data_IF_201008660368
#
_entry.id   IF_201008660368
#
_cell.length_a   1.000
_cell.length_b   1.000
_cell.length_c   1.000
_cell.angle_alpha   90.00
_cell.angle_beta   90.00
_cell.angle_gamma   90.00
#
_symmetry.space_group_name_H-M   'P 1'
#
loop_
_entity.id
_entity.type
_entity.pdbx_description
1 polymer ?
#
# COMPACT_ATOMS: atom_id res chain seq x y z
N UNK A 1 -7.97 14.74 11.69
CA UNK A 1 -6.63 13.74 12.03
C UNK A 1 -6.45 13.45 10.17
N UNK A 2 -5.24 13.76 9.95
CA UNK A 2 -4.79 13.43 8.39
C UNK A 2 -3.60 11.74 8.02
N UNK A 3 -4.58 11.84 7.63
CA UNK A 3 -4.13 9.76 6.85
C UNK A 3 -3.80 9.77 5.81
N UNK A 4 -2.70 9.27 5.72
CA UNK A 4 -1.78 8.90 4.05
C UNK A 4 -1.17 8.21 4.19
N UNK A 5 -1.63 6.95 2.97
CA UNK A 5 -1.64 5.64 2.78
C UNK A 5 -0.14 5.77 0.95
N UNK A 6 0.99 4.96 1.23
CA UNK A 6 2.05 4.78 0.37
C UNK A 6 1.75 3.93 -0.47
N UNK A 7 1.86 4.09 -1.71
CA UNK A 7 1.46 2.39 -2.68
C UNK A 7 2.90 2.63 -3.14
N UNK A 8 3.58 1.52 -2.77
CA UNK A 8 4.91 1.70 -3.54
C UNK A 8 4.29 0.55 -5.11
N UNK A 9 4.83 1.09 -6.27
CA UNK A 9 4.55 0.49 -7.85
C UNK A 9 5.76 0.71 -8.64
N UNK A 10 7.28 -0.37 -8.35
CA UNK A 10 7.59 -0.39 -9.05
C UNK A 10 7.38 -0.44 -10.33
N UNK A 11 8.18 -0.43 -12.02
CA UNK A 11 7.78 -0.90 -13.35
C UNK A 11 8.73 -1.88 -13.47
N UNK A 12 9.63 -2.41 -12.97
CA UNK A 12 10.02 -4.01 -13.22
C UNK A 12 9.34 -4.71 -12.08
N UNK A 13 8.61 -5.54 -13.06
CA UNK A 13 7.84 -6.76 -13.02
C UNK A 13 8.42 -7.89 -13.19
N UNK A 14 8.72 -9.36 -12.66
CA UNK A 14 9.82 -10.31 -13.41
C UNK A 14 8.90 -11.22 -14.13
N UNK A 15 7.58 -11.45 -12.95
CA UNK A 15 6.68 -12.68 -13.31
C UNK A 15 5.24 -12.37 -13.94
N UNK A 16 4.86 -11.10 -13.72
CA UNK A 16 4.19 -10.45 -14.39
C UNK A 16 4.07 -9.02 -14.83
N UNK A 17 4.54 -8.74 -16.11
CA UNK A 17 5.25 -7.72 -16.94
C UNK A 17 4.10 -6.58 -16.77
N UNK A 18 4.48 -5.13 -16.56
CA UNK A 18 3.81 -4.12 -15.78
C UNK A 18 3.10 -4.07 -15.31
N UNK A 19 3.33 -5.40 -13.72
CA UNK A 19 2.19 -5.94 -13.03
C UNK A 19 1.21 -4.67 -12.57
N UNK A 20 1.69 -4.22 -11.96
CA UNK A 20 1.36 -2.46 -11.01
C UNK A 20 -0.25 -1.65 -11.81
N UNK A 21 0.05 -2.14 -13.43
CA UNK A 21 -0.81 -1.09 -14.47
C UNK A 21 -1.18 -2.76 -15.18
N UNK A 22 -1.26 -3.25 -15.15
CA UNK A 22 -1.98 -4.53 -15.06
C UNK A 22 -3.55 -5.01 -14.89
N UNK A 23 -4.16 -5.15 -16.13
CA UNK A 23 -5.93 -4.98 -15.96
C UNK A 23 -6.48 -5.74 -15.03
N UNK A 24 -6.98 -6.19 -13.90
CA UNK A 24 -7.73 -6.83 -13.04
C UNK A 24 -9.06 -6.20 -12.95
N UNK A 25 -10.78 -6.78 -13.63
CA UNK A 25 -11.54 -6.72 -13.51
C UNK A 25 -12.06 -4.87 -14.51
N UNK A 26 -11.19 -5.11 -15.54
CA UNK A 26 -11.11 -3.80 -16.54
C UNK A 26 -10.80 -2.29 -15.83
N UNK A 27 -9.87 -2.67 -14.80
CA UNK A 27 -9.09 -1.61 -13.96
C UNK A 27 -7.57 -1.92 -14.07
N UNK A 28 -6.73 -0.72 -13.89
CA UNK A 28 -5.14 -1.17 -13.35
C UNK A 28 -4.77 -1.93 -12.29
N UNK A 29 -3.65 -2.16 -11.81
CA UNK A 29 -4.46 -3.01 -10.36
C UNK A 29 -3.67 -2.30 -9.07
N UNK A 30 -3.21 -1.00 -9.78
CA UNK A 30 -3.29 -0.31 -8.49
C UNK A 30 -4.69 1.08 -8.01
N UNK A 31 -5.06 0.86 -9.03
CA UNK A 31 -6.77 1.71 -9.22
C UNK A 31 -7.46 1.03 -7.47
N UNK A 32 -7.34 -0.32 -7.57
CA UNK A 32 -8.10 -0.70 -6.42
C UNK A 32 -7.65 -0.51 -4.99
N UNK A 33 -6.13 -0.50 -4.80
CA UNK A 33 -5.36 0.15 -3.58
C UNK A 33 -5.72 1.58 -3.06
N UNK A 34 -5.79 2.61 -4.45
CA UNK A 34 -5.96 3.59 -5.03
C UNK A 34 -7.83 4.21 -4.20
N UNK A 35 -8.67 3.83 -4.92
CA UNK A 35 -9.97 3.66 -4.85
C UNK A 35 -10.65 3.10 -2.82
N UNK A 36 -9.89 2.12 -2.64
CA UNK A 36 -9.96 1.64 -0.81
C UNK A 36 -9.56 3.14 -0.04
N UNK A 37 -8.41 3.78 -0.81
CA UNK A 37 -7.75 4.82 0.02
C UNK A 37 -9.25 5.83 0.18
N UNK A 38 -9.60 6.48 -1.26
CA UNK A 38 -10.72 7.05 -1.24
C UNK A 38 -11.82 6.97 -0.97
N UNK A 39 -12.45 5.76 -0.84
CA UNK A 39 -13.51 4.97 -0.13
C UNK A 39 -13.57 4.93 1.44
N UNK A 40 -12.36 5.29 2.14
CA UNK A 40 -12.02 4.85 3.64
C UNK A 40 -12.93 6.59 3.81
N UNK A 41 -13.58 5.98 5.27
CA UNK A 41 -14.43 7.21 6.03
C UNK A 41 -12.87 7.81 6.52
N UNK A 42 -12.10 7.33 6.62
CA UNK A 42 -10.83 8.72 7.55
C UNK A 42 -10.11 9.23 6.07
N UNK A 43 -10.65 9.49 4.81
CA UNK A 43 -10.57 10.81 3.73
C UNK A 43 -9.10 10.41 3.61
N UNK A 44 -8.61 9.08 3.08
CA UNK A 44 -7.00 8.66 3.22
C UNK A 44 -6.64 9.61 1.72
N UNK A 45 -5.42 10.27 1.73
CA UNK A 45 -4.68 10.77 0.94
C UNK A 45 -4.15 9.64 -0.10
N UNK A 46 -4.02 8.94 -1.20
CA UNK A 46 -2.95 8.14 -1.71
C UNK A 46 -1.78 8.67 -2.36
N UNK A 47 -1.05 8.17 -2.24
CA UNK A 47 0.69 8.47 -2.93
C UNK A 47 1.11 7.03 -3.35
N UNK A 48 0.92 7.80 -4.66
CA UNK A 48 2.13 5.79 -5.49
C UNK A 48 3.44 6.54 -5.56
N UNK A 49 4.29 5.44 -5.20
CA UNK A 49 5.76 5.70 -5.06
C UNK A 49 6.44 4.90 -6.56
N UNK A 50 6.58 5.36 -7.28
CA UNK A 50 7.18 4.68 -8.32
C UNK A 50 8.32 5.91 -9.40
N UNK A 51 9.23 4.95 -9.86
CA UNK A 51 10.24 5.46 -10.61
C UNK A 51 9.84 5.70 -12.33
N UNK A 52 8.48 4.84 -12.41
CA UNK A 52 8.12 4.77 -13.67
C UNK A 52 6.93 5.48 -14.64
N UNK A 53 7.24 6.44 -15.51
CA UNK A 53 6.77 7.05 -16.07
C UNK A 53 5.06 6.60 -16.63
N UNK A 54 4.84 5.44 -17.22
CA UNK A 54 3.32 5.23 -17.33
C UNK A 54 3.04 4.92 -15.93
N UNK A 55 3.51 4.73 -14.86
CA UNK A 55 2.40 3.88 -13.86
C UNK A 55 2.57 5.19 -13.18
N UNK A 56 3.15 6.51 -13.26
CA UNK A 56 2.76 7.78 -12.88
C UNK A 56 2.09 8.42 -13.83
N UNK A 57 1.59 8.40 -14.88
CA UNK A 57 0.11 8.45 -15.59
C UNK A 57 -0.83 7.71 -14.78
N UNK A 58 -0.59 6.36 -14.97
CA UNK A 58 -1.98 5.82 -15.10
C UNK A 58 -2.10 6.49 -13.24
N UNK A 59 -1.38 6.50 -12.08
CA UNK A 59 -1.57 6.95 -10.88
C UNK A 59 -2.19 8.18 -10.58
N UNK A 60 -2.09 8.95 -11.93
CA UNK A 60 -2.08 10.70 -11.53
C UNK A 60 -3.87 10.16 -12.05
N UNK A 61 -4.27 9.27 -13.45
CA UNK A 61 -5.39 9.80 -13.80
C UNK A 61 -6.37 8.74 -12.93
N UNK A 62 -5.80 7.81 -11.78
CA UNK A 62 -6.48 6.97 -10.53
C UNK A 62 -6.91 8.21 -9.59
N UNK A 63 -6.26 9.37 -9.43
CA UNK A 63 -5.86 10.46 -8.76
C UNK A 63 -5.67 10.59 -7.28
N UNK A 64 -4.24 9.65 -7.23
CA UNK A 64 -3.15 9.74 -6.64
C UNK A 64 -2.36 10.59 -6.72
N UNK A 65 -1.94 11.16 -5.60
CA UNK A 65 -0.47 11.62 -5.83
C UNK A 65 0.38 10.75 -6.30
N UNK A 66 1.66 11.42 -6.59
CA UNK A 66 2.90 10.57 -6.76
C UNK A 66 4.30 11.57 -6.61
N UNK A 67 4.85 10.68 -5.32
CA UNK A 67 5.85 10.22 -5.36
C UNK A 67 7.08 9.39 -6.62
N UNK A 68 8.16 10.60 -7.10
CA UNK A 68 8.33 10.31 -8.32
C UNK A 68 10.01 9.79 -7.20
N UNK A 69 10.24 8.15 -7.46
CA UNK A 69 11.40 7.51 -6.28
C UNK A 69 12.55 7.37 -7.59
N UNK A 70 14.21 7.41 -6.65
CA UNK A 70 14.92 7.42 -7.63
C UNK A 70 15.01 6.25 -7.86
N UNK A 71 16.22 5.74 -9.40
CA UNK A 71 15.48 4.28 -9.64
C UNK A 71 16.38 3.34 -8.54
N UNK A 72 17.55 3.92 -8.30
CA UNK A 72 18.10 2.70 -7.11
C UNK A 72 17.63 2.33 -6.19
N UNK A 73 16.23 2.82 -5.86
CA UNK A 73 15.35 2.43 -4.92
C UNK A 73 14.20 1.82 -5.15
N UNK A 74 14.72 1.29 -6.91
CA UNK A 74 13.53 0.48 -7.32
C UNK A 74 14.11 -1.15 -7.53
N UNK A 75 15.13 -1.04 -7.42
CA UNK A 75 16.02 -2.66 -7.56
C UNK A 75 15.89 -3.59 -6.81
N UNK A 76 15.83 -4.51 -7.17
CA UNK A 76 15.49 -6.11 -6.87
C UNK A 76 16.03 -6.28 -5.11
N UNK A 77 17.37 -5.82 -4.98
CA UNK A 77 17.61 -6.06 -3.69
C UNK A 77 17.13 -5.00 -2.83
N UNK A 78 16.43 -4.20 -2.69
CA UNK A 78 16.04 -2.89 -2.35
C UNK A 78 14.89 -3.62 -1.53
N UNK A 79 14.80 -3.44 -0.09
CA UNK A 79 13.46 -3.78 0.16
C UNK A 79 12.59 -3.19 0.97
N UNK A 80 11.12 -3.04 0.72
CA UNK A 80 10.42 -1.94 0.24
C UNK A 80 9.92 -1.43 1.20
N UNK A 81 10.36 -0.94 2.56
CA UNK A 81 10.38 -0.32 3.56
C UNK A 81 11.13 0.78 3.33
N UNK A 82 12.61 0.73 2.77
CA UNK A 82 13.23 1.80 2.25
C UNK A 82 12.65 2.30 1.34
N UNK A 83 11.94 2.18 0.24
CA UNK A 83 11.18 3.24 -0.78
C UNK A 83 10.06 3.77 0.18
N UNK A 84 9.62 2.96 0.79
CA UNK A 84 7.96 3.59 1.77
C UNK A 84 8.68 4.57 3.22
N UNK A 85 9.97 4.13 3.17
CA UNK A 85 10.69 5.69 3.68
C UNK A 85 11.27 6.68 3.11
N UNK A 86 11.56 6.43 1.94
CA UNK A 86 11.82 7.47 1.31
C UNK A 86 10.65 8.53 0.86
N UNK A 87 9.56 7.66 0.13
CA UNK A 87 8.39 8.31 -0.23
C UNK A 87 7.51 9.54 1.51
N UNK A 88 7.83 9.03 2.38
CA UNK A 88 7.47 9.30 3.37
C UNK A 88 8.41 10.49 3.92
N UNK A 89 9.64 10.39 3.76
CA UNK A 89 10.18 11.69 4.13
C UNK A 89 9.84 13.06 2.90
N UNK A 90 9.76 12.55 1.63
CA UNK A 90 9.27 13.56 0.82
C UNK A 90 8.02 14.15 0.99
N UNK A 91 6.65 13.50 1.46
CA UNK A 91 5.77 13.96 2.49
C UNK A 91 5.93 14.84 3.37
N UNK A 92 6.90 14.23 4.45
CA UNK A 92 6.93 14.87 5.43
C UNK A 92 7.44 16.58 5.42
N UNK A 93 7.96 16.79 4.57
CA UNK A 93 8.49 17.85 4.23
C UNK A 93 7.57 18.79 3.73
N UNK A 94 6.34 18.62 3.20
CA UNK A 94 5.43 19.53 2.89
C UNK A 94 3.83 19.10 4.14
N UNK A 95 4.03 18.16 4.89
CA UNK A 95 2.52 18.01 5.89
C UNK A 95 2.95 17.11 6.61
N UNK A 96 2.18 16.63 7.49
CA UNK A 96 3.02 15.95 9.07
C UNK A 96 1.36 15.22 9.29
N UNK A 97 1.13 13.26 8.48
CA UNK A 97 0.19 12.57 8.89
C UNK A 97 0.33 12.41 10.34
N UNK A 98 -0.59 12.38 10.73
CA UNK A 98 -1.40 11.43 12.17
C UNK A 98 -0.43 10.30 11.76
N UNK A 99 -1.41 9.53 10.63
CA UNK A 99 -1.17 7.96 10.45
C UNK A 99 -0.69 7.77 8.99
N UNK A 100 0.28 7.32 9.13
CA UNK A 100 0.97 6.30 7.44
C UNK A 100 0.20 5.13 7.16
N UNK A 101 0.31 4.92 5.76
CA UNK A 101 -0.23 3.39 5.64
C UNK A 101 0.73 3.05 4.34
N UNK A 102 1.52 1.92 4.55
CA UNK A 102 2.25 1.30 3.45
C UNK A 102 0.49 0.42 2.96
N UNK A 103 0.62 0.46 1.54
CA UNK A 103 -0.47 -0.01 1.07
C UNK A 103 0.05 -0.87 -0.20
N UNK A 104 -0.16 -2.02 -0.16
CA UNK A 104 0.29 -3.15 -1.39
C UNK A 104 -0.78 -2.62 -2.51
N UNK A 105 0.06 -2.13 -3.70
CA UNK A 105 -0.44 -1.97 -4.94
C UNK A 105 -0.62 -3.69 -6.01
N UNK A 106 -0.81 -4.67 -5.45
CA UNK A 106 -0.98 -5.97 -6.17
C UNK A 106 -1.99 -6.74 -5.28
N UNK A 107 -2.80 -5.92 -4.44
CA UNK A 107 -3.50 -6.76 -3.73
C UNK A 107 -5.17 -6.51 -4.18
N UNK A 108 -5.49 -6.71 -5.42
CA UNK A 108 -6.61 -6.13 -6.07
C UNK A 108 -8.05 -6.19 -4.92
N UNK A 109 -7.91 -7.25 -4.21
CA UNK A 109 -9.17 -7.10 -3.32
C UNK A 109 -9.52 -6.20 -2.15
N UNK A 110 -8.53 -5.38 -1.83
CA UNK A 110 -8.44 -4.44 -1.09
C UNK A 110 -9.66 -3.37 -0.96
N UNK A 111 -10.55 -3.12 0.50
CA UNK A 111 -11.47 -2.43 0.49
C UNK A 111 -11.30 -1.68 1.45
N UNK A 112 -11.89 -0.25 1.17
CA UNK A 112 -11.52 0.61 2.39
C UNK A 112 -12.05 0.07 3.62
N UNK A 113 -13.35 -0.86 3.90
CA UNK A 113 -13.11 -1.63 5.35
C UNK A 113 -12.02 -2.10 5.52
N UNK A 114 -11.41 -2.90 5.16
CA UNK A 114 -10.09 -3.35 5.87
C UNK A 114 -8.94 -2.44 6.25
N UNK A 115 -8.88 -1.02 5.46
CA UNK A 115 -8.13 0.20 6.02
C UNK A 115 -9.01 0.55 7.48
N UNK A 116 -9.63 0.92 7.34
CA UNK A 116 -10.58 1.56 8.40
C UNK A 116 -10.56 0.91 9.88
N UNK A 117 -11.03 -0.31 9.60
CA UNK A 117 -11.05 -1.26 10.68
C UNK A 117 -9.72 -1.63 11.30
N UNK A 118 -8.25 -1.40 10.45
CA UNK A 118 -7.00 -1.30 10.88
C UNK A 118 -6.43 0.31 11.83
N UNK A 119 -7.55 0.80 11.51
CA UNK A 119 -7.31 2.41 11.62
C UNK A 119 -7.87 2.52 13.10
N UNK A 120 -9.28 2.20 13.00
CA UNK A 120 -9.93 1.73 14.34
C UNK A 120 -9.04 0.76 15.31
N UNK A 121 -8.47 0.08 15.11
CA UNK A 121 -7.93 -0.77 16.18
C UNK A 121 -6.65 -0.14 16.62
N UNK A 122 -5.88 0.52 15.66
CA UNK A 122 -4.73 1.58 16.27
C UNK A 122 -5.12 2.67 17.18
N UNK A 123 -6.09 3.01 17.07
CA UNK A 123 -6.38 4.35 17.67
C UNK A 123 -7.18 3.89 19.07
N UNK A 124 -8.03 2.88 18.70
CA UNK A 124 -9.02 2.48 19.79
C UNK A 124 -8.02 1.58 21.13
N UNK A 125 -6.94 0.97 20.39
CA UNK A 125 -5.96 0.25 21.42
C UNK A 125 -4.84 1.24 21.32
N UNK A 126 -4.55 2.22 21.43
CA UNK A 126 -3.28 2.61 21.56
C UNK A 126 -2.13 2.11 20.87
N UNK A 127 -1.91 1.81 19.48
CA UNK A 127 -1.30 1.01 19.21
C UNK A 127 -0.09 1.66 18.03
N UNK A 128 1.15 1.50 18.09
CA UNK A 128 2.18 2.35 17.78
C UNK A 128 1.97 1.84 15.67
N UNK A 129 1.82 0.57 15.49
CA UNK A 129 1.17 0.07 14.77
C UNK A 129 0.23 -0.89 14.12
N UNK A 130 -0.21 -1.10 13.11
CA UNK A 130 -0.64 -2.33 13.49
C UNK A 130 -0.51 -3.23 11.78
N UNK A 131 -0.44 -4.53 11.85
CA UNK A 131 0.34 -5.15 10.81
C UNK A 131 -1.32 -5.99 9.82
N UNK A 132 -1.00 -6.38 8.82
CA UNK A 132 -1.84 -7.27 8.36
C UNK A 132 -1.70 -8.73 8.35
N UNK A 133 -2.47 -9.54 8.84
CA UNK A 133 -1.93 -11.23 8.82
C UNK A 133 -2.91 -11.84 8.01
N UNK A 134 -2.75 -13.36 7.64
CA UNK A 134 -3.95 -14.24 7.51
C UNK A 134 -4.06 -14.98 8.49
N UNK A 135 -5.29 -15.81 8.07
CA UNK A 135 -6.08 -16.81 9.11
C UNK A 135 -4.84 -17.27 9.86
N UNK A 136 -4.11 -17.70 9.82
CA UNK A 136 -2.89 -18.62 10.32
C UNK A 136 -2.03 -17.48 11.43
N UNK A 137 -2.10 -16.01 11.24
CA UNK A 137 -1.39 -15.06 12.19
C UNK A 137 -0.09 -15.00 11.20
N UNK A 138 -0.18 -14.91 10.13
CA UNK A 138 1.23 -15.06 9.20
C UNK A 138 0.78 -13.52 8.87
N UNK A 139 2.11 -12.97 9.05
CA UNK A 139 2.16 -11.52 8.24
C UNK A 139 2.06 -11.39 6.83
N UNK A 140 1.24 -11.27 6.24
CA UNK A 140 1.05 -10.94 4.71
C UNK A 140 1.30 -9.52 4.51
N UNK A 141 1.87 -9.07 3.17
CA UNK A 141 1.76 -7.89 2.69
C UNK A 141 0.71 -6.53 2.18
N UNK A 142 -0.23 -6.79 2.76
CA UNK A 142 -1.60 -6.47 2.16
C UNK A 142 -1.10 -4.67 2.82
N UNK A 143 -1.56 -4.54 3.91
CA UNK A 143 -1.33 -2.87 4.29
C UNK A 143 -0.44 -3.32 5.56
N UNK A 144 1.11 -2.30 6.06
CA UNK A 144 1.45 -1.95 7.56
C UNK A 144 0.57 -0.48 7.74
N UNK A 145 0.30 -0.21 9.04
CA UNK A 145 0.11 1.26 9.48
C UNK A 145 0.61 1.51 10.88
N UNK A 146 1.38 2.71 10.88
CA UNK A 146 1.82 3.84 11.91
C UNK A 146 1.13 4.40 11.84
N UNK A 147 1.28 5.32 13.36
CA UNK A 147 1.40 6.29 13.98
C UNK A 147 2.84 7.41 12.58
N UNK A 148 2.34 8.71 12.73
CA UNK A 148 2.73 9.09 11.67
C UNK A 148 4.15 8.39 11.53
N UNK A 149 5.42 9.24 12.96
CA UNK A 149 6.59 9.48 12.43
C UNK A 149 7.01 7.63 13.08
N UNK A 150 5.85 6.67 13.14
CA UNK A 150 7.05 5.29 13.43
C UNK A 150 7.24 4.69 12.13
N UNK A 151 6.95 5.56 11.51
CA UNK A 151 7.31 4.66 9.68
C UNK A 151 8.56 4.97 9.27
N UNK A 152 9.87 5.92 10.03
CA UNK A 152 11.08 5.57 10.50
C UNK A 152 11.61 4.30 10.80
N UNK A 153 10.79 3.94 12.13
CA UNK A 153 11.72 2.88 12.56
C UNK A 153 12.02 1.46 11.54
N UNK A 154 12.88 1.21 12.11
CA UNK A 154 13.35 -0.22 11.32
C UNK A 154 12.79 -1.36 11.68
N UNK A 155 12.66 -1.69 13.07
CA UNK A 155 12.10 -2.61 13.35
C UNK A 155 10.33 -2.78 14.04
N UNK A 156 9.68 -3.96 14.04
CA UNK A 156 8.41 -3.95 14.62
C UNK A 156 8.39 -3.09 16.07
N UNK A 157 7.44 -1.98 15.95
CA UNK A 157 7.16 -1.71 17.94
C UNK A 157 6.52 -2.71 18.49
N UNK A 158 6.85 -2.77 20.02
CA UNK A 158 6.86 -3.89 20.89
C UNK A 158 5.06 -3.28 20.88
N UNK A 159 4.95 -2.53 20.46
CA UNK A 159 3.08 -1.88 20.88
C UNK A 159 2.58 -2.18 19.56
N UNK A 160 3.08 -3.18 18.24
CA UNK A 160 2.18 -3.82 17.51
C UNK A 160 1.21 -4.68 17.92
N UNK A 161 -0.08 -4.34 16.86
CA UNK A 161 -1.63 -4.95 16.61
C UNK A 161 -1.04 -5.91 16.28
N UNK A 162 -2.39 -6.73 15.60
CA UNK A 162 -2.64 -7.54 14.18
C UNK A 162 -4.05 -7.53 13.84
N UNK A 163 -4.37 -7.26 12.52
CA UNK A 163 -5.72 -7.70 12.12
C UNK A 163 -5.50 -8.51 10.95
N UNK A 164 -6.47 -10.14 10.99
CA UNK A 164 -6.87 -10.58 9.86
C UNK A 164 -7.01 -9.87 9.27
N UNK A 165 -6.55 -9.93 7.47
CA UNK A 165 -6.92 -9.60 6.39
C UNK A 165 -6.34 -10.40 5.26
N UNK A 166 -7.46 -11.41 5.00
CA UNK A 166 -6.95 -12.43 3.81
C UNK A 166 -7.39 -12.03 2.52
N UNK A 167 -6.29 -11.07 1.99
CA UNK A 167 -6.37 -10.99 0.29
C UNK A 167 -5.28 -12.13 -0.60
N UNK A 168 -5.62 -12.11 -1.47
CA UNK A 168 -4.92 -12.56 -2.72
C UNK A 168 -4.58 -11.49 -3.46
N UNK A 169 -2.19 -11.91 -3.63
CA UNK A 169 -2.08 -11.16 -3.68
C UNK A 169 -0.97 -11.64 -5.54
N UNK A 170 -1.31 -10.63 -6.28
CA UNK A 170 -1.14 -11.11 -7.93
C UNK A 170 0.10 -10.95 -8.16
N UNK A 171 0.63 -11.81 -8.30
CA UNK A 171 1.69 -12.10 -9.44
C UNK A 171 2.50 -12.72 -9.97
N UNK A 172 1.42 -13.16 -10.72
CA UNK A 172 1.53 -14.16 -12.11
C UNK A 172 0.36 -13.83 -12.91
N UNK A 173 -0.06 -14.46 -14.37
CA UNK A 173 -0.72 -14.40 -14.63
C UNK A 173 -2.01 -15.23 -14.35
N UNK A 174 -1.45 -16.21 -13.77
CA UNK A 174 -2.34 -17.36 -12.99
C UNK A 174 -3.32 -16.77 -12.06
N UNK A 175 -2.63 -16.00 -11.13
CA UNK A 175 -3.60 -15.09 -10.26
C UNK A 175 -4.40 -14.36 -10.61
N UNK A 176 -4.18 -13.33 -11.32
CA UNK A 176 -5.23 -12.52 -12.66
C UNK A 176 -6.19 -13.27 -12.23
N UNK A 177 -6.13 -14.65 -13.56
CA UNK A 177 -7.51 -15.42 -13.77
C UNK A 177 -8.27 -16.08 -12.93
N UNK A 178 -7.51 -16.68 -11.66
CA UNK A 178 -8.08 -16.78 -10.61
C UNK A 178 -9.27 -15.69 -10.05
N UNK A 179 -9.07 -14.72 -9.81
CA UNK A 179 -9.40 -13.75 -9.29
C UNK A 179 -10.40 -13.21 -9.99
N UNK A 180 -10.50 -13.45 -11.42
CA UNK A 180 -11.41 -13.02 -12.60
C UNK A 180 -12.88 -14.17 -12.45
N UNK A 181 -11.98 -14.89 -12.57
CA UNK A 181 -13.13 -16.43 -12.09
C UNK A 181 -13.46 -16.49 -11.02
N UNK A 182 -13.64 -16.21 -10.20
CA UNK A 182 -14.03 -15.81 -8.66
C UNK A 182 -15.04 -15.12 -8.21
N UNK A 183 -14.97 -13.87 -9.26
CA UNK A 183 -16.17 -12.74 -9.06
C UNK A 183 -17.10 -12.79 -9.69
#
# INVERSE_FOLDING_TARGET
>A
MKVVAIIPARGSSKRLKRKNIYPVWGKPMLYWAVRACKESKYDIEPWVSTEDTEIKDVALECGAKVHEREESLSQDHVYKQVAIRAAAKHIFESQSPDILISLQANSPQIMAKHLDDAIEALLKYGRDEIISVDKNLMQNAAFRIFKGEYVFQEDLSTNCGAIVCELHDVHTIEDVKFLENAS
#
